data_IF_398331206968
#
_entry.id   IF_398331206968
#
_cell.length_a   1.000
_cell.length_b   1.000
_cell.length_c   1.000
_cell.angle_alpha   90.00
_cell.angle_beta   90.00
_cell.angle_gamma   90.00
#
_symmetry.space_group_name_H-M   'P 1'
#
loop_
_entity.id
_entity.type
_entity.pdbx_description
1 polymer ?
#
# COMPACT_ATOMS: atom_id res chain seq x y z
N UNK A 1 -14.42 -15.35 40.59
CA UNK A 1 -15.07 -16.06 39.57
C UNK A 1 -14.19 -17.30 38.79
N UNK A 2 -14.90 -18.29 38.49
CA UNK A 2 -14.12 -19.50 37.98
C UNK A 2 -15.11 -20.16 36.58
N UNK A 3 -14.17 -20.85 35.97
CA UNK A 3 -14.82 -21.95 34.90
C UNK A 3 -14.92 -20.89 33.54
N UNK A 4 -15.52 -21.60 32.80
CA UNK A 4 -15.42 -21.04 31.58
C UNK A 4 -16.95 -19.55 31.45
N UNK A 5 -16.58 -18.36 31.30
CA UNK A 5 -17.34 -17.48 31.01
C UNK A 5 -17.21 -16.51 29.61
N UNK A 6 -18.16 -16.15 29.30
CA UNK A 6 -18.10 -15.17 27.89
C UNK A 6 -17.72 -14.11 28.44
N UNK A 7 -17.16 -12.90 27.97
CA UNK A 7 -16.58 -11.60 28.03
C UNK A 7 -17.11 -11.02 26.65
N UNK A 8 -18.26 -9.94 26.78
CA UNK A 8 -18.77 -9.54 25.81
C UNK A 8 -18.30 -7.87 26.37
N UNK A 9 -17.34 -7.79 25.04
CA UNK A 9 -16.79 -5.59 24.93
C UNK A 9 -18.25 -5.40 23.95
N UNK A 10 -18.25 -3.95 24.53
CA UNK A 10 -19.18 -3.50 23.53
C UNK A 10 -18.54 -1.86 23.61
N UNK A 11 -18.05 -1.14 22.34
CA UNK A 11 -17.42 -0.53 22.34
C UNK A 11 -19.05 0.72 21.43
N UNK A 12 -19.15 1.11 22.35
CA UNK A 12 -19.96 2.66 21.43
C UNK A 12 -19.25 4.10 20.73
N UNK A 13 -19.62 4.06 20.03
CA UNK A 13 -18.83 5.32 19.39
C UNK A 13 -19.73 6.36 19.23
N UNK A 14 -19.27 7.75 20.03
CA UNK A 14 -20.05 8.49 19.92
C UNK A 14 -20.13 9.63 19.54
N UNK A 15 -19.84 9.73 18.11
CA UNK A 15 -20.51 10.02 16.93
C UNK A 15 -21.38 9.47 16.14
N UNK A 16 -21.66 8.08 15.80
CA UNK A 16 -22.87 7.57 15.34
C UNK A 16 -23.99 6.64 16.14
N UNK A 17 -24.82 5.84 15.17
CA UNK A 17 -25.54 4.88 15.89
C UNK A 17 -25.17 3.52 16.18
N UNK A 18 -23.56 3.36 15.60
CA UNK A 18 -22.94 2.00 15.55
C UNK A 18 -22.24 1.91 17.32
N UNK A 19 -22.19 -0.02 17.35
CA UNK A 19 -21.60 -0.26 18.46
C UNK A 19 -21.28 -1.28 17.87
N UNK A 20 -19.46 -1.54 18.33
CA UNK A 20 -19.06 -2.64 17.95
C UNK A 20 -18.83 -4.01 19.14
N UNK A 21 -18.85 -5.04 18.73
CA UNK A 21 -18.97 -5.98 19.94
C UNK A 21 -18.33 -7.00 19.58
N UNK A 22 -17.70 -7.29 20.99
CA UNK A 22 -16.67 -8.26 20.73
C UNK A 22 -16.28 -9.55 21.73
N UNK A 23 -17.12 -10.55 21.23
CA UNK A 23 -17.01 -11.68 22.23
C UNK A 23 -15.82 -12.24 22.92
N UNK A 24 -15.30 -12.87 23.81
CA UNK A 24 -13.62 -13.23 24.20
C UNK A 24 -14.17 -14.46 25.16
N UNK A 25 -14.06 -15.37 24.67
CA UNK A 25 -14.08 -17.03 25.57
C UNK A 25 -13.08 -17.37 26.53
N UNK A 26 -13.36 -16.44 27.55
CA UNK A 26 -12.26 -17.03 29.22
C UNK A 26 -12.57 -18.61 29.80
N UNK A 27 -11.65 -18.75 30.21
CA UNK A 27 -11.57 -20.02 30.91
C UNK A 27 -10.67 -19.67 32.02
N UNK A 28 -11.68 -19.28 33.49
CA UNK A 28 -10.80 -19.37 34.83
C UNK A 28 -11.11 -20.42 35.62
N UNK A 29 -9.72 -21.02 35.30
CA UNK A 29 -9.62 -22.48 36.08
C UNK A 29 -8.92 -22.57 37.43
N UNK A 30 -7.95 -21.41 37.79
CA UNK A 30 -7.66 -21.15 38.75
C UNK A 30 -5.88 -21.90 38.57
N UNK A 31 -5.69 -22.22 38.01
CA UNK A 31 -4.99 -23.32 37.64
C UNK A 31 -3.58 -22.69 37.16
N UNK A 32 -2.29 -23.37 37.45
CA UNK A 32 -1.06 -23.02 36.38
C UNK A 32 -1.55 -23.30 35.15
N UNK A 33 -1.24 -22.06 34.18
CA UNK A 33 -1.61 -23.31 33.06
C UNK A 33 -0.26 -22.52 32.88
N UNK A 34 0.45 -23.88 32.07
CA UNK A 34 1.54 -24.17 31.81
C UNK A 34 2.41 -23.28 31.31
N UNK A 35 3.32 -22.67 31.37
CA UNK A 35 4.12 -21.39 30.86
C UNK A 35 3.76 -21.55 29.10
N UNK A 36 3.22 -20.43 28.76
CA UNK A 36 3.35 -20.40 27.00
C UNK A 36 4.44 -20.68 26.52
N UNK A 37 4.82 -21.54 25.69
CA UNK A 37 6.16 -21.77 25.06
C UNK A 37 6.50 -20.99 23.88
N UNK A 38 4.74 -19.88 23.16
CA UNK A 38 4.88 -19.13 22.56
C UNK A 38 4.35 -18.02 23.15
N UNK A 39 4.28 -17.22 22.50
CA UNK A 39 3.27 -15.90 22.67
C UNK A 39 2.81 -15.10 21.10
N UNK A 40 1.93 -14.50 20.99
CA UNK A 40 2.09 -13.46 19.68
C UNK A 40 2.52 -12.40 20.10
N UNK A 41 3.47 -11.82 18.90
CA UNK A 41 4.08 -10.97 19.05
C UNK A 41 4.32 -10.09 17.70
N UNK A 42 3.52 -10.55 16.70
CA UNK A 42 3.37 -9.52 15.37
C UNK A 42 2.05 -10.21 14.41
N UNK A 43 1.61 -9.74 13.36
CA UNK A 43 0.64 -10.38 12.76
C UNK A 43 0.95 -9.91 11.33
N UNK A 44 1.14 -10.63 10.20
CA UNK A 44 1.58 -10.86 8.65
C UNK A 44 0.10 -10.40 8.22
N UNK A 45 -0.77 -9.24 8.03
CA UNK A 45 -1.93 -9.00 7.23
C UNK A 45 -1.02 -8.35 5.67
N UNK A 46 -2.13 -9.41 4.98
CA UNK A 46 -2.11 -9.39 3.43
C UNK A 46 -3.18 -7.80 3.03
N UNK A 47 -2.46 -6.98 2.86
CA UNK A 47 -2.61 -5.47 2.89
C UNK A 47 -2.72 -5.11 1.26
N UNK A 48 -1.90 -5.48 0.45
CA UNK A 48 -2.23 -4.88 -0.50
C UNK A 48 -1.24 -6.23 -1.91
N UNK A 49 -1.44 -6.06 -3.06
CA UNK A 49 -0.62 -6.79 -3.69
C UNK A 49 0.83 -6.51 -4.12
N UNK A 50 1.70 -7.13 -3.85
CA UNK A 50 2.92 -6.91 -4.76
C UNK A 50 3.01 -7.33 -6.03
N UNK A 51 4.29 -6.58 -6.74
CA UNK A 51 4.91 -6.88 -8.02
C UNK A 51 6.26 -7.52 -7.85
N UNK A 52 6.12 -8.28 -8.80
CA UNK A 52 7.54 -9.12 -8.96
C UNK A 52 8.84 -8.11 -8.85
N UNK A 53 9.97 -7.82 -7.56
CA UNK A 53 11.01 -7.57 -7.50
C UNK A 53 10.61 -6.92 -6.34
N UNK A 54 9.25 -6.78 -5.70
CA UNK A 54 9.17 -5.84 -4.56
C UNK A 54 9.70 -6.98 -3.42
N UNK A 55 9.38 -6.64 -2.11
CA UNK A 55 9.83 -7.73 -0.77
C UNK A 55 9.07 -7.06 -0.01
N UNK A 56 8.48 -8.43 0.72
CA UNK A 56 8.04 -8.62 2.23
C UNK A 56 9.10 -8.81 3.24
N UNK A 57 9.04 -8.22 4.40
CA UNK A 57 9.89 -8.74 5.06
C UNK A 57 9.68 -8.00 6.95
N UNK A 58 10.37 -9.24 7.44
CA UNK A 58 10.04 -9.32 8.89
C UNK A 58 11.17 -7.71 9.39
N UNK A 59 10.49 -7.00 10.58
CA UNK A 59 11.29 -6.31 11.31
C UNK A 59 11.43 -6.71 13.01
N UNK A 60 12.41 -7.57 13.47
CA UNK A 60 12.45 -8.05 14.97
C UNK A 60 12.92 -7.27 15.41
N UNK A 61 12.03 -7.50 16.78
CA UNK A 61 12.70 -6.22 18.24
C UNK A 61 12.91 -7.06 19.19
N UNK A 62 14.11 -6.20 20.12
CA UNK A 62 14.16 -6.86 21.50
C UNK A 62 14.03 -5.55 22.12
N UNK A 63 14.27 -5.83 23.87
CA UNK A 63 14.66 -4.03 24.64
C UNK A 63 15.77 -3.61 23.74
N UNK A 64 16.59 -4.01 23.24
CA UNK A 64 17.76 -3.62 22.84
C UNK A 64 17.61 -2.92 21.73
N UNK A 65 16.55 -2.90 20.93
CA UNK A 65 16.29 -2.29 19.41
C UNK A 65 15.70 -3.47 18.71
N UNK A 66 16.00 -2.88 17.63
CA UNK A 66 15.79 -3.98 15.83
C UNK A 66 17.04 -4.83 15.69
N UNK A 67 16.34 -6.39 15.94
CA UNK A 67 17.66 -7.63 15.48
C UNK A 67 17.74 -7.68 13.75
N UNK A 68 18.07 -6.81 13.24
CA UNK A 68 18.15 -7.05 11.78
C UNK A 68 19.04 -8.51 11.34
N UNK A 69 19.78 -9.13 11.83
CA UNK A 69 19.82 -10.75 11.96
C UNK A 69 18.67 -12.08 12.03
N UNK A 70 17.83 -11.68 12.83
CA UNK A 70 16.83 -12.51 12.43
C UNK A 70 15.75 -12.06 11.31
N UNK A 71 15.80 -11.33 10.67
CA UNK A 71 15.11 -10.72 9.68
C UNK A 71 15.13 -11.81 8.47
N UNK A 72 13.82 -12.17 7.92
CA UNK A 72 13.23 -13.06 7.32
C UNK A 72 13.16 -12.23 5.77
N UNK A 73 13.28 -12.42 4.85
CA UNK A 73 13.25 -11.34 3.65
C UNK A 73 12.50 -12.56 2.26
N UNK A 74 11.46 -12.20 2.19
CA UNK A 74 10.54 -12.63 0.41
C UNK A 74 10.85 -11.73 -0.45
N UNK A 75 11.72 -11.68 -1.41
CA UNK A 75 11.41 -11.37 -2.70
C UNK A 75 10.47 -11.89 -3.64
N UNK A 76 9.37 -11.29 -3.86
CA UNK A 76 8.40 -11.56 -5.15
C UNK A 76 8.92 -11.82 -5.95
N UNK A 77 8.76 -13.35 -6.90
CA UNK A 77 8.99 -13.53 -8.01
C UNK A 77 7.93 -13.91 -9.25
N UNK A 78 7.16 -13.13 -9.14
CA UNK A 78 5.80 -13.30 -9.88
C UNK A 78 4.86 -12.46 -9.36
N UNK A 79 3.92 -11.68 -10.43
CA UNK A 79 2.69 -11.72 -9.97
C UNK A 79 1.27 -12.51 -9.12
N UNK A 80 1.89 -13.54 -9.66
CA UNK A 80 0.93 -14.77 -8.48
C UNK A 80 1.47 -14.90 -7.40
N UNK A 81 2.73 -14.66 -7.24
CA UNK A 81 2.87 -14.63 -5.91
C UNK A 81 2.91 -13.47 -5.32
N UNK A 82 2.61 -12.61 -6.19
CA UNK A 82 2.30 -11.28 -5.27
C UNK A 82 1.06 -10.72 -4.78
N UNK A 83 0.08 -11.45 -5.10
CA UNK A 83 -1.04 -11.62 -4.41
C UNK A 83 -1.55 -11.74 -3.21
N UNK A 84 -1.95 -10.45 -2.31
CA UNK A 84 -1.72 -10.33 -1.35
C UNK A 84 -1.92 -11.74 -0.26
N UNK A 85 -2.78 -12.57 -0.66
CA UNK A 85 -3.45 -13.78 0.29
C UNK A 85 -1.62 -14.89 0.04
N UNK A 86 -1.23 -14.68 -1.24
CA UNK A 86 -0.15 -15.65 -1.84
C UNK A 86 1.19 -15.18 -0.94
N UNK A 87 1.58 -13.71 -1.34
CA UNK A 87 2.78 -13.37 -0.37
C UNK A 87 3.00 -13.66 1.19
N UNK A 88 1.60 -13.49 1.97
CA UNK A 88 1.71 -13.33 3.20
C UNK A 88 2.05 -14.97 3.57
N UNK A 89 0.76 -15.72 2.92
CA UNK A 89 1.33 -17.40 3.38
C UNK A 89 3.11 -17.85 2.78
N UNK A 90 3.65 -17.15 2.30
CA UNK A 90 4.53 -17.67 1.95
C UNK A 90 5.90 -16.90 2.89
N UNK A 91 5.54 -15.33 3.14
CA UNK A 91 6.19 -14.96 4.07
C UNK A 91 6.04 -16.03 5.21
N UNK A 92 4.92 -16.32 5.98
CA UNK A 92 4.95 -17.22 7.23
C UNK A 92 5.71 -18.33 6.53
N UNK A 93 5.73 -19.17 6.08
CA UNK A 93 5.98 -20.64 5.43
C UNK A 93 7.71 -20.65 5.24
N UNK A 94 8.19 -19.07 5.11
CA UNK A 94 9.71 -18.28 4.97
C UNK A 94 10.18 -18.42 6.29
N UNK A 95 9.61 -17.86 7.15
CA UNK A 95 9.27 -17.56 8.62
C UNK A 95 9.78 -19.03 9.39
N UNK A 96 9.09 -19.88 8.83
CA UNK A 96 8.75 -20.97 9.65
C UNK A 96 9.98 -22.20 9.59
N UNK A 97 10.50 -21.43 7.97
CA UNK A 97 11.55 -22.65 7.40
C UNK A 97 12.88 -21.64 8.23
N UNK A 98 13.52 -20.91 8.13
CA UNK A 98 14.62 -19.86 8.61
C UNK A 98 14.60 -19.79 10.13
N UNK A 99 13.80 -19.34 11.05
CA UNK A 99 13.60 -18.82 12.30
C UNK A 99 13.57 -20.14 13.41
N UNK A 100 14.06 -19.76 14.33
CA UNK A 100 13.61 -20.74 15.60
C UNK A 100 13.25 -20.31 16.48
N UNK A 101 13.59 -18.96 16.67
CA UNK A 101 12.75 -18.08 17.91
C UNK A 101 11.65 -17.61 17.19
N UNK A 102 11.13 -17.52 16.40
CA UNK A 102 9.64 -17.11 15.94
C UNK A 102 8.72 -18.05 14.96
N UNK A 103 7.89 -18.15 14.82
CA UNK A 103 6.73 -18.98 14.27
C UNK A 103 5.87 -17.88 13.62
N UNK A 104 5.21 -18.08 12.49
CA UNK A 104 4.29 -17.25 11.91
C UNK A 104 3.00 -18.64 11.54
N UNK A 105 1.56 -18.00 11.31
CA UNK A 105 0.56 -19.15 11.25
C UNK A 105 -0.45 -19.51 12.12
N UNK A 106 -1.56 -20.29 11.82
CA UNK A 106 -2.14 -20.75 12.53
C UNK A 106 -2.10 -21.72 13.57
N UNK A 107 -1.47 -21.58 15.09
CA UNK A 107 -1.39 -22.49 16.00
C UNK A 107 -2.55 -23.53 15.95
N UNK A 108 -1.93 -25.05 15.38
CA UNK A 108 -2.63 -26.10 15.55
C UNK A 108 -2.94 -26.75 17.23
N UNK A 109 -3.89 -27.46 17.15
CA UNK A 109 -3.94 -28.21 18.63
C UNK A 109 -2.75 -29.31 18.77
N UNK A 110 -1.73 -29.21 17.71
CA UNK A 110 -0.72 -29.99 17.70
C UNK A 110 0.53 -29.36 18.21
N UNK A 111 0.11 -28.06 18.37
CA UNK A 111 1.65 -27.43 18.59
C UNK A 111 2.22 -26.82 17.56
N UNK A 112 2.03 -27.42 16.57
CA UNK A 112 2.27 -26.70 15.38
C UNK A 112 1.80 -25.76 15.02
N UNK A 113 2.59 -24.24 13.98
CA UNK A 113 2.34 -23.19 13.52
C UNK A 113 1.96 -23.05 11.86
N UNK A 114 0.77 -23.32 11.15
CA UNK A 114 0.48 -23.61 9.69
C UNK A 114 0.26 -22.24 9.13
N UNK A 115 1.15 -21.93 7.85
CA UNK A 115 0.85 -20.85 7.37
C UNK A 115 -0.54 -20.64 6.52
N UNK A 116 -1.28 -20.03 6.62
CA UNK A 116 -2.57 -19.89 5.92
C UNK A 116 -2.43 -18.60 4.49
N UNK A 117 -4.19 -18.38 3.71
CA UNK A 117 -3.85 -17.92 2.73
C UNK A 117 -4.68 -16.44 3.41
N UNK A 118 -4.22 -16.00 3.68
CA UNK A 118 -4.54 -14.45 4.83
C UNK A 118 -3.88 -14.28 4.84
N UNK A 119 -4.72 -13.94 6.63
CA UNK A 119 -3.60 -13.48 7.88
C UNK A 119 -3.02 -14.23 8.68
N UNK A 120 -1.91 -14.48 8.99
CA UNK A 120 -0.82 -15.13 9.71
C UNK A 120 -0.50 -14.53 10.94
N UNK A 121 -1.38 -14.88 12.06
CA UNK A 121 -0.47 -14.39 13.31
C UNK A 121 1.04 -14.91 13.65
N UNK A 122 1.97 -14.26 13.84
CA UNK A 122 3.80 -14.04 14.59
C UNK A 122 3.56 -14.26 15.61
N UNK A 123 4.53 -15.68 16.26
CA UNK A 123 4.51 -15.86 17.81
C UNK A 123 6.02 -16.00 17.65
N UNK A 124 6.25 -15.57 19.49
CA UNK A 124 7.24 -15.22 19.28
C UNK A 124 7.81 -16.77 20.64
N UNK A 125 9.16 -17.36 20.35
CA UNK A 125 9.24 -18.61 21.37
C UNK A 125 9.30 -17.97 23.40
N UNK A 126 9.20 -18.43 24.09
CA UNK A 126 9.55 -17.79 25.47
C UNK A 126 10.83 -17.95 25.71
N UNK A 127 11.39 -17.16 26.81
CA UNK A 127 12.83 -16.97 27.02
C UNK A 127 13.40 -16.32 26.03
N UNK A 128 13.21 -16.05 24.56
CA UNK A 128 13.95 -15.66 23.43
C UNK A 128 14.23 -14.07 23.48
N UNK A 129 14.06 -13.51 24.84
CA UNK A 129 14.12 -11.95 25.02
C UNK A 129 13.47 -10.74 23.70
N UNK A 130 12.56 -11.56 22.78
CA UNK A 130 11.74 -10.84 21.67
C UNK A 130 10.87 -10.21 22.44
N UNK A 131 10.43 -9.05 21.42
CA UNK A 131 9.36 -8.19 21.45
C UNK A 131 8.01 -8.15 20.84
N UNK A 132 8.60 -8.06 19.77
CA UNK A 132 7.90 -7.63 18.76
C UNK A 132 8.16 -8.33 17.34
N UNK A 133 7.44 -8.22 16.05
CA UNK A 133 7.66 -8.03 14.46
C UNK A 133 6.38 -7.56 13.85
N UNK A 134 7.31 -6.51 13.09
CA UNK A 134 6.50 -6.25 12.22
C UNK A 134 6.97 -6.42 10.88
N UNK A 135 5.95 -6.20 9.95
CA UNK A 135 6.13 -6.16 8.73
C UNK A 135 6.39 -5.17 8.05
N UNK A 136 7.35 -5.00 7.23
CA UNK A 136 7.50 -3.88 5.97
C UNK A 136 7.57 -4.26 4.56
N UNK A 137 6.60 -3.52 3.85
CA UNK A 137 7.11 -4.20 2.52
C UNK A 137 7.61 -2.79 1.84
N UNK A 138 8.70 -3.37 1.30
CA UNK A 138 9.59 -2.46 -0.13
C UNK A 138 9.23 -3.15 -1.12
N UNK A 139 8.35 -2.19 -1.73
CA UNK A 139 7.90 -1.73 -3.13
C UNK A 139 9.10 -1.13 -3.75
N UNK A 140 9.51 -1.85 -5.24
CA UNK A 140 10.47 -1.39 -6.20
C UNK A 140 9.39 -0.51 -6.63
N UNK A 141 10.02 0.84 -6.98
CA UNK A 141 9.61 1.97 -7.57
C UNK A 141 9.06 1.08 -9.04
N UNK A 142 7.60 1.41 -9.09
CA UNK A 142 7.07 0.76 -10.50
C UNK A 142 7.80 1.87 -11.55
N UNK A 143 8.49 0.79 -12.47
CA UNK A 143 9.09 1.16 -13.71
C UNK A 143 8.60 2.41 -13.79
N UNK A 144 9.01 3.85 -13.81
CA UNK A 144 8.54 4.65 -13.53
C UNK A 144 7.99 4.71 -14.65
N UNK A 145 6.22 4.55 -14.11
CA UNK A 145 4.93 4.46 -15.04
C UNK A 145 4.90 6.00 -15.92
N UNK A 146 4.33 5.65 -17.22
CA UNK A 146 4.12 6.49 -17.89
C UNK A 146 3.69 7.56 -16.89
N UNK A 147 4.90 9.04 -17.33
CA UNK A 147 4.18 10.12 -16.58
C UNK A 147 4.56 11.45 -18.04
N UNK A 148 3.63 12.53 -17.51
CA UNK A 148 3.76 13.63 -18.37
C UNK A 148 3.92 14.48 -17.29
N UNK A 149 5.48 15.73 -17.83
CA UNK A 149 5.17 16.67 -17.11
C UNK A 149 5.28 17.72 -18.17
N UNK A 150 4.62 19.03 -17.76
CA UNK A 150 4.58 20.15 -18.22
C UNK A 150 5.21 21.57 -17.86
N UNK A 151 5.43 21.83 -18.73
CA UNK A 151 6.40 23.45 -18.78
C UNK A 151 6.69 24.43 -19.55
N UNK A 152 6.42 25.88 -19.58
CA UNK A 152 6.69 26.62 -19.89
C UNK A 152 5.15 27.72 -20.66
N UNK A 153 4.18 26.70 -19.63
CA UNK A 153 3.12 28.09 -19.56
C UNK A 153 3.04 29.13 -18.75
N UNK A 154 2.84 30.03 -19.04
CA UNK A 154 2.81 31.41 -18.17
C UNK A 154 1.00 31.43 -17.57
N UNK A 155 1.28 32.25 -16.39
CA UNK A 155 0.27 32.48 -15.00
C UNK A 155 -1.34 33.27 -16.05
N UNK A 156 -0.74 34.05 -17.21
CA UNK A 156 -1.51 34.60 -17.59
C UNK A 156 -1.37 34.91 -19.21
N UNK A 157 -2.49 35.26 -20.28
CA UNK A 157 -2.09 35.14 -20.94
C UNK A 157 -2.90 36.75 -21.69
N UNK A 158 -2.59 37.18 -22.33
CA UNK A 158 -3.72 38.55 -23.44
C UNK A 158 -4.34 38.00 -24.23
N UNK A 159 -5.38 38.32 -24.56
CA UNK A 159 -6.23 37.84 -25.67
C UNK A 159 -6.35 38.83 -26.45
N UNK A 160 -6.25 38.57 -27.72
CA UNK A 160 -6.27 39.45 -28.45
C UNK A 160 -7.29 39.00 -29.23
N UNK A 161 -8.49 39.74 -29.53
CA UNK A 161 -9.89 39.61 -30.23
C UNK A 161 -10.55 38.78 -29.70
N UNK A 162 -10.39 37.65 -28.40
CA UNK A 162 -10.93 36.24 -28.31
C UNK A 162 -9.83 35.70 -28.32
N UNK A 163 -8.44 36.03 -29.00
CA UNK A 163 -7.92 34.71 -29.69
C UNK A 163 -6.59 34.82 -28.48
N UNK A 164 -6.17 33.36 -28.37
CA UNK A 164 -4.91 33.11 -27.56
C UNK A 164 -3.89 32.00 -28.36
N UNK A 165 -2.79 32.39 -27.90
CA UNK A 165 -1.64 31.43 -28.43
C UNK A 165 -1.09 30.70 -26.96
N UNK A 166 -1.28 29.69 -26.93
CA UNK A 166 -0.57 29.00 -25.88
C UNK A 166 0.82 28.21 -26.49
N UNK A 167 2.03 28.15 -26.10
CA UNK A 167 2.90 27.76 -26.35
C UNK A 167 4.03 27.54 -25.08
N UNK A 168 3.66 25.52 -24.67
CA UNK A 168 4.45 24.89 -24.09
C UNK A 168 4.62 23.34 -24.95
N UNK A 169 5.81 22.98 -23.51
CA UNK A 169 6.54 21.71 -23.65
C UNK A 169 5.85 20.57 -23.01
N UNK A 170 6.09 19.05 -23.09
CA UNK A 170 5.35 18.40 -22.62
C UNK A 170 6.75 17.33 -22.68
N UNK A 171 6.71 16.65 -21.40
CA UNK A 171 7.89 15.64 -21.35
C UNK A 171 7.10 14.63 -21.01
N UNK A 172 7.62 13.42 -21.64
CA UNK A 172 7.13 12.60 -21.64
C UNK A 172 8.05 10.98 -21.08
N UNK A 173 7.36 10.15 -19.88
CA UNK A 173 8.53 9.27 -19.61
C UNK A 173 7.37 8.14 -20.53
N UNK A 174 7.65 6.89 -21.18
CA UNK A 174 6.84 6.11 -21.47
C UNK A 174 6.82 6.07 -23.36
N UNK A 175 6.13 5.18 -23.64
CA UNK A 175 5.15 5.83 -25.07
C UNK A 175 3.40 6.29 -24.85
N UNK A 176 3.39 7.45 -25.01
CA UNK A 176 1.72 8.10 -24.55
C UNK A 176 1.29 8.77 -25.67
N UNK A 177 -0.21 8.72 -26.19
CA UNK A 177 -0.49 9.20 -27.12
C UNK A 177 -1.16 10.78 -26.44
N UNK A 178 -0.60 11.64 -26.18
CA UNK A 178 -0.81 13.37 -25.47
C UNK A 178 -2.05 13.64 -26.48
N UNK A 179 -2.81 13.92 -25.41
CA UNK A 179 -3.71 15.43 -25.86
C UNK A 179 -4.28 16.32 -24.95
N UNK A 180 -4.06 17.67 -25.55
CA UNK A 180 -4.11 18.77 -24.73
C UNK A 180 -5.51 19.43 -25.73
N UNK A 181 -6.40 19.82 -24.36
CA UNK A 181 -7.68 20.81 -24.96
C UNK A 181 -7.68 22.11 -24.01
N UNK A 182 -8.34 22.99 -24.28
CA UNK A 182 -8.12 24.32 -23.51
C UNK A 182 -9.85 24.41 -23.52
N UNK A 183 -10.33 24.32 -22.47
CA UNK A 183 -11.98 24.81 -22.19
C UNK A 183 -11.76 25.94 -21.75
N UNK A 184 -13.06 27.09 -22.17
CA UNK A 184 -13.53 28.16 -21.39
C UNK A 184 -14.38 27.87 -20.09
N UNK A 185 -14.76 28.48 -19.47
CA UNK A 185 -15.31 28.72 -18.37
C UNK A 185 -16.87 28.10 -18.74
N UNK A 186 -17.47 27.59 -19.55
CA UNK A 186 -18.58 27.17 -19.32
C UNK A 186 -18.48 25.22 -19.88
N UNK A 187 -17.17 25.14 -20.15
CA UNK A 187 -16.91 23.85 -20.22
C UNK A 187 -16.83 23.59 -21.72
N UNK A 188 -16.74 24.50 -22.80
CA UNK A 188 -16.66 24.44 -24.28
C UNK A 188 -14.98 24.45 -24.83
N UNK A 189 -14.99 23.46 -25.36
CA UNK A 189 -13.59 22.95 -26.44
C UNK A 189 -13.38 24.21 -27.09
N UNK A 190 -11.97 24.85 -26.85
CA UNK A 190 -11.57 26.55 -27.86
C UNK A 190 -10.54 25.88 -28.82
N UNK A 191 -9.21 25.51 -28.12
CA UNK A 191 -8.43 24.50 -28.75
C UNK A 191 -8.18 22.92 -28.43
N UNK A 192 -7.67 22.62 -29.55
CA UNK A 192 -6.88 21.34 -28.98
C UNK A 192 -5.63 20.99 -29.79
N UNK A 193 -4.51 20.30 -29.18
CA UNK A 193 -3.77 19.53 -29.99
C UNK A 193 -3.33 18.42 -29.64
N UNK A 194 -2.59 17.49 -30.00
CA UNK A 194 -1.46 16.44 -29.48
C UNK A 194 -0.95 15.49 -30.60
N UNK A 195 0.07 14.61 -29.61
CA UNK A 195 1.10 13.98 -30.61
C UNK A 195 1.13 13.12 -29.61
N UNK A 196 2.24 11.86 -30.38
CA UNK A 196 2.66 10.63 -29.65
C UNK A 196 4.24 10.92 -29.13
N UNK A 197 4.45 11.00 -27.78
CA UNK A 197 5.29 11.00 -27.10
C UNK A 197 5.93 9.95 -26.65
N UNK A 198 7.27 9.92 -27.06
CA UNK A 198 7.77 8.58 -26.48
C UNK A 198 9.35 8.83 -26.00
N UNK A 199 9.73 8.48 -24.47
CA UNK A 199 10.33 9.25 -23.76
C UNK A 199 11.36 10.25 -24.52
N UNK A 200 10.63 11.43 -24.41
CA UNK A 200 10.83 12.35 -25.11
C UNK A 200 10.46 13.55 -24.74
N UNK A 201 10.76 14.70 -25.49
CA UNK A 201 9.67 16.01 -25.07
C UNK A 201 9.57 16.44 -26.26
N UNK A 202 8.27 17.08 -26.81
CA UNK A 202 7.55 17.51 -27.44
C UNK A 202 6.64 18.87 -27.23
N UNK A 203 7.38 19.93 -27.91
CA UNK A 203 6.91 21.41 -28.03
C UNK A 203 5.32 21.42 -28.78
N UNK A 204 4.66 22.33 -27.96
CA UNK A 204 3.33 22.45 -28.31
C UNK A 204 2.93 24.06 -29.07
N UNK A 205 2.34 24.71 -29.72
CA UNK A 205 2.01 25.76 -30.33
C UNK A 205 -0.09 25.43 -30.68
N UNK A 206 -0.38 26.00 -29.63
CA UNK A 206 -1.90 25.40 -29.73
C UNK A 206 -2.37 27.27 -29.84
N UNK A 207 -3.67 27.27 -30.66
CA UNK A 207 -4.43 28.58 -31.01
C UNK A 207 -5.88 27.94 -30.58
N UNK A 208 -6.16 29.13 -29.81
CA UNK A 208 -7.49 29.15 -29.17
C UNK A 208 -8.62 30.07 -29.86
N UNK A 209 -9.76 29.93 -29.87
CA UNK A 209 -10.53 30.96 -30.27
C UNK A 209 -12.16 31.64 -29.56
N UNK A 210 -12.42 32.46 -30.06
CA UNK A 210 -13.74 32.37 -29.30
C UNK A 210 -13.48 32.42 -27.51
N UNK A 211 -12.99 33.19 -27.29
CA UNK A 211 -12.56 33.07 -25.85
C UNK A 211 -13.21 34.68 -25.38
N UNK A 212 -13.40 34.44 -24.11
CA UNK A 212 -13.63 36.24 -23.18
C UNK A 212 -12.67 36.02 -21.99
N UNK A 213 -12.73 36.88 -21.63
CA UNK A 213 -11.21 37.48 -20.32
C UNK A 213 -11.89 36.43 -18.99
N UNK A 214 -11.25 35.55 -18.60
CA UNK A 214 -11.79 34.94 -17.28
C UNK A 214 -10.77 33.50 -17.28
N UNK A 215 -11.22 32.61 -16.51
CA UNK A 215 -10.62 31.44 -15.87
C UNK A 215 -10.65 30.56 -17.23
N UNK A 216 -9.63 30.17 -17.79
CA UNK A 216 -9.84 28.68 -19.07
C UNK A 216 -8.91 27.39 -18.34
N UNK A 217 -9.75 26.04 -18.98
CA UNK A 217 -8.76 25.43 -18.08
C UNK A 217 -8.24 24.49 -19.61
N UNK A 218 -6.62 24.20 -19.20
CA UNK A 218 -5.95 23.55 -20.12
C UNK A 218 -5.83 22.20 -19.55
N UNK A 219 -6.43 21.04 -20.41
CA UNK A 219 -6.62 19.63 -19.81
C UNK A 219 -5.46 19.24 -21.02
N UNK A 220 -4.15 18.31 -20.37
CA UNK A 220 -3.43 17.02 -20.95
C UNK A 220 -3.49 15.93 -20.14
N UNK A 221 -3.94 15.16 -21.43
CA UNK A 221 -4.13 13.19 -21.10
C UNK A 221 -3.36 12.69 -21.96
#
# INVERSE_FOLDING_TARGET
RTGYQVILGVWEVGDTANSFYNLIDARFDGGTQPPLTWSQGGTIYPSIDLAAGDKAKTRVFDASGERADLQTVLTIASAEQGQKNNWAHALAGKINAEQTQIRAGQQGADGQFNPVYGQNPIYLKAGSNLQRVEIQLEQQQPPVGNSINVSGLASDYQLDNGKVTLSFTVTAQGDLAVTNTLYDHGGVAKGQSGADIKDSSQSFTMEATGLSAGHHQLVIE
#
